data_IF_541939017004
#
_entry.id   IF_541939017004
#
_cell.length_a   1.000
_cell.length_b   1.000
_cell.length_c   1.000
_cell.angle_alpha   90.00
_cell.angle_beta   90.00
_cell.angle_gamma   90.00
#
_symmetry.space_group_name_H-M   'P 1'
#
loop_
_entity.id
_entity.type
_entity.pdbx_description
1 polymer ?
#
# COMPACT_ATOMS: atom_id res chain seq x y z
N UNK A 1 8.99 4.26 -21.82
CA UNK A 1 9.21 5.37 -21.32
C UNK A 1 9.62 6.23 -22.48
N UNK A 2 8.89 7.38 -23.29
CA UNK A 2 9.28 8.30 -24.26
C UNK A 2 9.37 9.68 -23.77
N UNK A 3 10.83 10.31 -22.92
CA UNK A 3 11.05 11.51 -22.62
C UNK A 3 10.47 12.27 -23.93
N UNK A 4 9.34 13.35 -23.70
CA UNK A 4 9.42 14.93 -24.45
C UNK A 4 10.41 15.24 -24.69
N UNK A 5 11.11 15.60 -25.50
CA UNK A 5 12.11 16.67 -25.96
C UNK A 5 13.46 15.65 -25.36
N UNK A 6 13.62 14.12 -26.20
CA UNK A 6 14.29 13.44 -25.34
C UNK A 6 16.02 13.47 -26.04
N UNK A 7 16.36 14.49 -26.32
CA UNK A 7 17.77 14.99 -27.24
C UNK A 7 17.95 16.35 -25.67
N UNK A 8 16.80 16.96 -25.50
CA UNK A 8 17.83 18.24 -24.58
C UNK A 8 17.16 17.73 -23.45
N UNK A 9 16.07 16.89 -22.99
CA UNK A 9 15.67 15.92 -21.64
C UNK A 9 16.52 15.06 -21.33
N UNK A 10 17.60 14.77 -20.32
CA UNK A 10 18.07 13.54 -20.11
C UNK A 10 17.44 13.58 -18.16
N UNK A 11 17.68 12.22 -17.88
CA UNK A 11 17.52 12.31 -16.42
C UNK A 11 19.25 12.74 -15.92
N UNK A 12 18.75 13.94 -14.69
CA UNK A 12 19.59 14.50 -13.71
C UNK A 12 20.54 12.47 -13.28
N UNK A 13 21.52 12.78 -12.95
CA UNK A 13 22.46 12.08 -11.56
C UNK A 13 22.38 12.98 -10.53
N UNK A 14 22.34 12.24 -9.53
CA UNK A 14 22.04 12.42 -8.10
C UNK A 14 23.28 14.12 -7.55
N UNK A 15 24.91 13.84 -8.35
CA UNK A 15 25.19 14.47 -7.53
C UNK A 15 25.07 16.09 -8.44
N UNK A 16 24.39 15.96 -9.71
CA UNK A 16 23.85 17.07 -10.56
C UNK A 16 22.42 17.66 -10.30
N UNK A 17 21.53 17.09 -9.88
CA UNK A 17 20.92 17.65 -9.23
C UNK A 17 21.20 17.86 -7.88
N UNK A 18 22.25 17.53 -6.84
CA UNK A 18 22.98 18.26 -5.79
C UNK A 18 23.06 19.66 -6.30
N UNK A 19 23.91 20.23 -7.37
CA UNK A 19 24.92 20.98 -7.91
C UNK A 19 23.30 22.26 -8.30
N UNK A 20 22.45 22.11 -8.79
CA UNK A 20 21.65 22.74 -9.44
C UNK A 20 20.07 22.75 -8.38
N UNK A 21 19.98 22.24 -6.96
CA UNK A 21 19.08 22.50 -6.31
C UNK A 21 19.13 23.46 -5.55
N UNK A 22 18.41 24.45 -5.32
CA UNK A 22 18.26 25.85 -4.90
C UNK A 22 17.98 25.26 -2.84
N UNK A 23 17.82 26.15 -2.22
CA UNK A 23 16.92 25.55 -1.16
C UNK A 23 16.11 25.17 -1.21
N UNK A 24 15.96 23.96 -0.37
CA UNK A 24 14.78 22.60 -0.55
C UNK A 24 14.37 22.24 1.36
N UNK A 25 13.14 22.18 1.28
CA UNK A 25 12.59 21.88 1.90
C UNK A 25 12.59 20.36 1.54
N UNK A 26 12.73 19.25 2.47
CA UNK A 26 12.56 17.30 2.31
C UNK A 26 10.87 17.57 3.25
N UNK A 27 10.30 16.11 3.19
CA UNK A 27 8.95 16.24 3.49
C UNK A 27 8.95 14.52 3.48
N UNK A 28 8.45 14.07 4.55
CA UNK A 28 8.89 12.61 4.51
C UNK A 28 8.07 11.72 5.68
N UNK A 29 7.66 10.94 5.83
CA UNK A 29 7.43 10.32 6.91
C UNK A 29 8.20 9.38 7.24
N UNK A 30 9.22 8.77 6.22
CA UNK A 30 9.92 7.71 5.98
C UNK A 30 11.17 8.45 5.77
N UNK A 31 11.95 9.37 6.59
CA UNK A 31 13.06 9.93 5.55
C UNK A 31 14.41 8.84 5.84
N UNK A 32 15.37 8.64 4.67
CA UNK A 32 16.63 8.10 4.82
C UNK A 32 17.33 9.01 5.98
N UNK A 33 18.48 8.31 5.75
CA UNK A 33 19.62 8.63 6.64
C UNK A 33 19.93 10.34 6.29
N UNK A 34 20.18 9.66 4.70
CA UNK A 34 20.92 10.76 3.75
C UNK A 34 19.98 12.10 3.99
N UNK A 35 18.85 12.32 4.40
CA UNK A 35 18.01 13.53 4.04
C UNK A 35 17.86 13.87 5.54
N UNK A 36 18.04 12.96 6.37
CA UNK A 36 18.67 13.22 8.00
C UNK A 36 19.63 14.10 8.41
N UNK A 37 20.78 13.75 7.82
CA UNK A 37 21.90 14.15 7.32
C UNK A 37 21.92 15.99 6.62
N UNK A 38 20.91 16.25 5.88
CA UNK A 38 20.93 17.27 5.19
C UNK A 38 20.36 18.61 6.21
N UNK A 39 20.07 18.27 7.04
CA UNK A 39 19.59 19.84 8.11
C UNK A 39 18.79 19.07 9.60
N UNK A 40 18.49 19.93 10.31
CA UNK A 40 17.95 20.00 11.46
C UNK A 40 16.64 18.89 11.13
N UNK A 41 16.02 17.93 11.71
CA UNK A 41 15.10 17.19 11.79
C UNK A 41 13.52 18.10 12.22
N UNK A 42 12.41 18.19 12.02
CA UNK A 42 11.35 18.80 12.33
C UNK A 42 10.50 17.83 12.33
N UNK A 43 10.21 17.43 13.72
CA UNK A 43 9.18 15.97 13.82
C UNK A 43 7.93 17.21 13.85
N UNK A 44 6.59 16.40 12.67
CA UNK A 44 5.21 16.69 12.96
C UNK A 44 4.79 15.64 13.80
N UNK A 45 4.15 15.32 15.19
CA UNK A 45 3.75 14.42 15.84
C UNK A 45 2.01 14.51 15.93
N UNK A 46 1.53 16.21 15.78
CA UNK A 46 -0.01 16.04 15.94
C UNK A 46 -0.53 16.06 14.72
N UNK A 47 -1.91 15.21 14.91
CA UNK A 47 -2.80 14.48 13.67
C UNK A 47 -3.69 15.62 14.41
N UNK A 48 -4.24 16.76 13.71
CA UNK A 48 -5.36 17.57 14.32
C UNK A 48 -6.69 17.07 14.02
N UNK A 49 -6.73 16.02 13.10
CA UNK A 49 -7.72 15.13 12.65
C UNK A 49 -8.36 13.71 13.54
N UNK A 50 -7.83 13.77 14.44
CA UNK A 50 -8.56 12.60 15.69
C UNK A 50 -8.03 11.14 14.89
N UNK A 51 -7.84 11.14 13.89
CA UNK A 51 -7.50 9.39 13.16
C UNK A 51 -5.88 9.32 13.71
N UNK A 52 -6.28 7.94 14.86
CA UNK A 52 -5.14 7.34 15.16
C UNK A 52 -4.45 6.62 14.02
N UNK A 53 -3.37 5.88 14.69
CA UNK A 53 -2.81 4.90 13.62
C UNK A 53 -3.50 3.62 13.78
N UNK A 54 -3.89 3.04 12.83
CA UNK A 54 -4.85 1.21 12.88
C UNK A 54 -3.93 0.28 13.56
N UNK A 55 -4.43 -0.25 14.56
CA UNK A 55 -4.18 -1.59 15.11
C UNK A 55 -3.57 -2.35 14.14
N UNK A 56 -2.61 -2.74 14.72
CA UNK A 56 -1.78 -4.05 14.02
C UNK A 56 -1.78 -5.31 15.21
N UNK A 57 -2.08 -6.40 14.10
CA UNK A 57 -1.89 -7.59 14.74
C UNK A 57 -1.56 -8.46 13.80
N UNK A 58 -0.82 -8.96 14.37
CA UNK A 58 -0.02 -10.28 13.81
C UNK A 58 -0.66 -11.61 14.12
N UNK A 59 -0.36 -12.40 12.64
CA UNK A 59 -1.27 -13.99 12.88
C UNK A 59 -0.21 -14.66 11.86
N UNK A 60 -0.30 -16.03 12.45
CA UNK A 60 0.39 -16.91 11.94
C UNK A 60 0.11 -17.43 10.22
N UNK A 61 0.98 -17.54 9.39
CA UNK A 61 0.71 -17.95 8.11
C UNK A 61 -0.23 -19.22 8.11
N UNK A 62 -0.36 -20.04 8.54
CA UNK A 62 -0.86 -20.95 8.76
C UNK A 62 -2.59 -20.89 8.22
N UNK A 63 -2.96 -21.16 7.48
CA UNK A 63 -4.62 -21.00 7.29
C UNK A 63 -4.93 -19.62 7.03
N UNK A 64 -3.82 -18.71 7.02
CA UNK A 64 -4.15 -17.47 6.47
C UNK A 64 -5.13 -17.05 5.50
N UNK A 65 -5.73 -17.66 4.39
CA UNK A 65 -6.50 -17.53 3.54
C UNK A 65 -8.04 -17.93 3.86
N UNK A 66 -8.42 -18.47 5.21
CA UNK A 66 -9.34 -19.10 5.68
C UNK A 66 -9.50 -18.01 6.77
N UNK A 67 -8.80 -17.64 7.75
CA UNK A 67 -8.69 -16.76 8.44
C UNK A 67 -9.12 -14.89 7.76
N UNK A 68 -8.17 -14.42 6.57
CA UNK A 68 -8.83 -13.31 5.90
C UNK A 68 -10.15 -13.87 5.26
N UNK A 69 -10.51 -14.69 5.01
CA UNK A 69 -12.04 -14.79 4.57
C UNK A 69 -13.13 -14.31 5.16
N UNK A 70 -12.80 -15.14 6.73
CA UNK A 70 -13.58 -14.32 8.16
C UNK A 70 -13.68 -13.03 8.15
N UNK A 71 -12.38 -12.07 8.01
CA UNK A 71 -12.41 -10.73 8.21
C UNK A 71 -12.90 -9.95 7.20
N UNK A 72 -12.73 -10.78 5.78
CA UNK A 72 -13.62 -9.48 4.65
C UNK A 72 -14.94 -9.72 4.66
N UNK A 73 -15.47 -10.76 5.19
CA UNK A 73 -16.95 -10.89 5.14
C UNK A 73 -17.72 -9.04 6.34
N UNK A 74 -16.75 -8.59 6.90
CA UNK A 74 -17.30 -7.46 7.41
C UNK A 74 -16.43 -6.36 7.33
N UNK A 75 -15.61 -6.03 6.59
CA UNK A 75 -14.79 -5.70 6.27
C UNK A 75 -14.44 -4.65 4.35
N UNK A 76 -14.26 -3.44 4.39
CA UNK A 76 -13.96 -3.18 3.18
C UNK A 76 -12.51 -3.27 3.34
N UNK A 77 -11.70 -3.96 2.46
CA UNK A 77 -10.43 -4.39 2.79
C UNK A 77 -9.31 -4.11 1.37
N UNK A 78 -8.27 -3.64 1.47
CA UNK A 78 -6.87 -4.19 1.25
C UNK A 78 -5.92 -5.23 1.52
N UNK A 79 -6.05 -5.95 0.31
CA UNK A 79 -5.17 -7.51 0.74
C UNK A 79 -3.80 -7.37 -0.49
N UNK A 80 -2.92 -7.57 0.57
CA UNK A 80 -1.26 -7.33 -0.28
C UNK A 80 -0.52 -8.44 -0.52
N UNK A 81 -0.37 -9.08 -1.10
CA UNK A 81 0.52 -10.05 -1.58
C UNK A 81 1.82 -10.06 -2.27
N UNK A 82 2.57 -11.00 -2.55
CA UNK A 82 4.26 -11.20 -2.54
C UNK A 82 4.32 -10.66 -3.87
N UNK A 83 3.73 -11.51 -5.08
CA UNK A 83 3.64 -11.78 -6.60
C UNK A 83 2.52 -11.41 -7.09
N UNK A 84 2.00 -11.02 -8.78
CA UNK A 84 1.16 -10.97 -9.04
C UNK A 84 -0.07 -12.08 -9.44
N UNK A 85 0.96 -13.15 -9.79
CA UNK A 85 0.38 -14.10 -9.83
C UNK A 85 -0.51 -14.83 -8.53
N UNK A 86 0.14 -14.30 -7.23
CA UNK A 86 -0.36 -14.63 -5.92
C UNK A 86 -1.74 -13.59 -5.91
N UNK A 87 -1.70 -12.42 -6.36
CA UNK A 87 -2.73 -12.23 -6.34
C UNK A 87 -3.95 -12.43 -7.14
N UNK A 88 -3.51 -12.53 -8.74
CA UNK A 88 -4.81 -13.15 -9.21
C UNK A 88 -5.23 -14.82 -8.69
N UNK A 89 -4.41 -15.44 -8.23
CA UNK A 89 -4.99 -16.54 -7.77
C UNK A 89 -5.46 -16.89 -6.77
N UNK A 90 -5.25 -15.71 -5.38
CA UNK A 90 -5.78 -15.03 -4.30
C UNK A 90 -7.52 -14.36 -5.01
N UNK A 91 -7.42 -13.80 -6.00
CA UNK A 91 -8.80 -13.55 -6.40
C UNK A 91 -9.45 -14.12 -7.30
N UNK A 92 -8.96 -14.75 -7.64
CA UNK A 92 -10.02 -16.22 -8.24
C UNK A 92 -10.58 -17.35 -7.34
N UNK A 93 -9.69 -17.63 -6.77
CA UNK A 93 -10.28 -18.65 -5.67
C UNK A 93 -11.09 -17.40 -4.48
N UNK A 94 -10.93 -16.20 -3.83
CA UNK A 94 -11.97 -15.67 -3.41
C UNK A 94 -12.81 -15.34 -3.88
N UNK A 95 -13.39 -15.11 -5.73
CA UNK A 95 -14.45 -15.37 -6.26
C UNK A 95 -14.89 -16.33 -6.35
N UNK A 96 -14.52 -17.11 -6.45
CA UNK A 96 -14.83 -19.14 -6.07
C UNK A 96 -15.62 -19.50 -4.84
N UNK A 97 -15.18 -19.28 -3.74
CA UNK A 97 -14.93 -19.56 -2.54
C UNK A 97 -15.65 -18.96 -1.37
N UNK A 98 -15.71 -17.97 -1.82
CA UNK A 98 -16.45 -16.76 -0.57
C UNK A 98 -18.01 -15.94 -1.86
N UNK A 99 -18.49 -16.20 -1.58
CA UNK A 99 -19.51 -16.24 -2.31
C UNK A 99 -20.36 -14.91 -1.84
N UNK A 100 -20.66 -13.85 -2.54
CA UNK A 100 -21.15 -12.66 -1.68
C UNK A 100 -20.19 -11.49 -1.86
N UNK A 101 -18.67 -11.85 -1.84
CA UNK A 101 -17.82 -10.95 -2.13
C UNK A 101 -17.43 -10.70 -2.85
N UNK A 102 -17.18 -9.27 -3.57
CA UNK A 102 -16.91 -8.89 -4.59
C UNK A 102 -15.69 -8.40 -4.97
N UNK A 103 -14.57 -8.64 -5.42
CA UNK A 103 -13.20 -9.23 -5.26
C UNK A 103 -12.29 -8.56 -6.55
N UNK A 104 -11.85 -7.59 -6.28
CA UNK A 104 -10.66 -7.19 -7.60
C UNK A 104 -9.45 -7.21 -7.15
N UNK A 105 -8.34 -7.33 -8.51
CA UNK A 105 -7.18 -7.32 -8.48
C UNK A 105 -6.70 -6.09 -9.20
N UNK A 106 -5.49 -5.64 -8.94
CA UNK A 106 -4.48 -4.37 -8.96
C UNK A 106 -3.43 -4.97 -9.09
N UNK A 107 -2.42 -4.41 -10.47
CA UNK A 107 -0.79 -4.04 -10.45
C UNK A 107 -0.62 -3.13 -11.80
N UNK A 108 0.28 -3.47 -11.75
CA UNK A 108 1.61 -2.14 -12.24
C UNK A 108 1.27 -2.08 -13.55
N UNK A 109 0.60 -3.11 -14.32
CA UNK A 109 0.40 -3.75 -15.58
C UNK A 109 -1.17 -2.39 -16.81
N UNK A 110 -1.97 -2.53 -15.45
CA UNK A 110 -3.19 -2.68 -15.67
C UNK A 110 -3.08 -0.79 -15.62
N UNK A 111 -4.01 -0.61 -17.32
CA UNK A 111 -3.98 1.10 -17.83
C UNK A 111 -4.26 1.95 -16.56
N UNK A 112 -3.83 3.41 -16.63
CA UNK A 112 -4.51 4.63 -15.85
C UNK A 112 -5.72 4.46 -16.16
N UNK A 113 -6.79 4.23 -16.79
CA UNK A 113 -8.27 4.15 -16.79
C UNK A 113 -8.67 3.56 -16.10
N UNK A 114 -8.24 2.01 -16.53
CA UNK A 114 -8.86 1.09 -15.61
C UNK A 114 -8.74 1.10 -14.18
N UNK A 115 -7.71 1.61 -13.63
CA UNK A 115 -7.21 1.63 -12.58
C UNK A 115 -8.29 2.55 -11.72
N UNK A 116 -8.39 3.96 -12.61
CA UNK A 116 -9.24 4.92 -11.85
C UNK A 116 -10.75 4.35 -11.61
N UNK A 117 -11.21 3.59 -12.99
CA UNK A 117 -12.43 2.82 -12.80
C UNK A 117 -12.69 1.90 -11.48
N UNK A 118 -11.49 0.82 -11.44
CA UNK A 118 -11.63 0.15 -10.35
C UNK A 118 -11.38 0.78 -8.80
N UNK A 119 -10.93 1.47 -8.67
CA UNK A 119 -11.19 2.71 -7.26
C UNK A 119 -12.04 3.07 -7.11
N UNK A 120 -12.82 4.06 -8.09
CA UNK A 120 -14.21 4.56 -7.87
C UNK A 120 -15.34 3.53 -7.58
N UNK A 121 -15.20 2.38 -8.65
CA UNK A 121 -16.07 1.03 -8.33
C UNK A 121 -16.08 0.46 -6.66
N UNK A 122 -14.33 0.52 -6.08
CA UNK A 122 -14.03 0.53 -4.85
C UNK A 122 -14.70 1.20 -3.44
N UNK A 123 -15.13 2.53 -3.83
CA UNK A 123 -15.60 3.66 -3.36
C UNK A 123 -17.08 3.56 -3.01
N UNK A 124 -17.71 3.49 -4.63
CA UNK A 124 -19.34 3.53 -4.68
C UNK A 124 -19.57 2.26 -4.03
N UNK A 125 -18.78 1.05 -3.60
CA UNK A 125 -19.16 -0.53 -2.95
C UNK A 125 -19.59 -1.51 -3.86
N UNK A 126 -19.06 -1.31 -5.30
CA UNK A 126 -19.44 -2.26 -6.37
C UNK A 126 -18.08 -3.38 -5.96
N UNK A 127 -16.86 -3.28 -5.32
CA UNK A 127 -16.10 -4.05 -4.36
C UNK A 127 -15.82 -4.00 -3.29
N UNK A 128 -15.58 -4.75 -2.37
CA UNK A 128 -15.69 -5.19 -1.04
C UNK A 128 -13.57 -5.19 -0.79
N UNK A 129 -13.33 -5.52 -2.17
CA UNK A 129 -11.82 -6.18 -1.67
C UNK A 129 -11.02 -5.94 -2.86
N UNK A 130 -9.87 -5.07 -2.92
CA UNK A 130 -9.18 -4.87 -3.74
C UNK A 130 -7.99 -6.05 -3.29
N UNK A 131 -6.99 -6.80 -4.26
CA UNK A 131 -6.09 -7.50 -3.90
C UNK A 131 -4.63 -6.65 -5.26
N UNK A 132 -4.03 -7.18 -4.36
CA UNK A 132 -2.43 -6.56 -5.25
C UNK A 132 -1.32 -6.71 -4.89
N UNK A 133 -0.27 -6.15 -5.43
CA UNK A 133 1.33 -6.28 -4.92
C UNK A 133 1.05 -4.69 -5.13
N UNK A 134 1.82 -4.43 -3.48
CA UNK A 134 2.33 -2.61 -3.90
C UNK A 134 0.95 -1.46 -3.93
N UNK A 135 -0.13 -2.13 -3.74
CA UNK A 135 -1.43 -1.29 -4.06
C UNK A 135 -1.12 0.39 -3.45
N UNK A 136 -0.02 0.62 -2.30
CA UNK A 136 0.45 1.33 -1.82
C UNK A 136 1.75 2.58 -2.45
N UNK A 137 2.27 2.16 -3.42
CA UNK A 137 3.39 3.30 -4.13
C UNK A 137 2.51 4.48 -4.66
N UNK A 138 1.11 4.12 -4.79
CA UNK A 138 0.53 5.24 -5.86
C UNK A 138 -0.70 6.16 -5.02
N UNK A 139 -0.37 6.62 -3.93
CA UNK A 139 -1.00 7.76 -3.61
C UNK A 139 -2.68 7.56 -3.01
N UNK A 140 -2.72 6.17 -2.74
CA UNK A 140 -4.16 5.86 -2.66
C UNK A 140 -4.45 6.70 -1.84
N UNK A 141 -5.85 7.06 -1.72
CA UNK A 141 -6.76 7.82 -0.31
C UNK A 141 -7.96 7.01 -0.42
N UNK A 142 -8.13 6.24 0.46
CA UNK A 142 -9.48 4.88 0.34
C UNK A 142 -9.78 5.14 1.97
N UNK A 143 -10.62 6.35 2.40
CA UNK A 143 -11.22 6.30 3.85
C UNK A 143 -12.39 5.12 3.74
N UNK A 144 -12.92 4.75 2.87
CA UNK A 144 -13.82 3.49 2.89
C UNK A 144 -13.12 2.16 3.57
N UNK A 145 -11.70 1.79 3.17
CA UNK A 145 -11.27 1.15 3.53
C UNK A 145 -10.91 0.82 5.03
N UNK A 146 -11.38 -0.59 5.93
CA UNK A 146 -11.10 -0.25 7.45
C UNK A 146 -10.44 -1.85 7.39
N UNK A 147 -9.71 -1.90 6.94
CA UNK A 147 -8.55 -3.25 6.87
C UNK A 147 -7.90 -3.15 5.66
N UNK A 148 -6.59 -3.63 6.21
CA UNK A 148 -5.16 -3.98 5.96
C UNK A 148 -4.40 -4.90 5.89
N UNK A 149 -5.10 -6.16 4.99
CA UNK A 149 -4.42 -7.18 5.12
C UNK A 149 -3.06 -7.56 4.08
N UNK A 150 -1.60 -7.99 4.85
CA UNK A 150 -0.01 -8.38 4.17
C UNK A 150 -0.06 -9.38 4.54
N UNK A 151 -0.56 -10.31 3.63
CA UNK A 151 -0.11 -12.01 3.45
C UNK A 151 1.48 -11.87 3.37
N UNK A 152 1.83 -13.19 3.99
CA UNK A 152 3.47 -13.62 4.06
C UNK A 152 4.11 -12.20 4.42
N UNK A 153 3.94 -11.38 5.40
CA UNK A 153 4.71 -10.49 6.10
C UNK A 153 6.27 -10.33 6.48
N UNK A 154 6.31 -11.67 6.38
CA UNK A 154 8.29 -11.85 7.21
C UNK A 154 9.06 -12.53 5.90
N UNK A 155 8.43 -12.89 4.97
CA UNK A 155 8.85 -13.24 3.39
C UNK A 155 9.77 -11.66 2.92
N UNK A 156 10.83 -12.00 2.62
CA UNK A 156 11.42 -11.28 1.85
C UNK A 156 11.51 -10.62 0.46
N UNK A 157 11.60 -9.64 -0.16
CA UNK A 157 10.86 -9.46 -1.01
C UNK A 157 10.93 -7.87 -1.62
N UNK A 158 11.57 -7.56 -2.89
CA UNK A 158 11.48 -6.26 -3.13
C UNK A 158 10.65 -5.15 -2.80
N UNK A 159 9.98 -5.55 -2.06
CA UNK A 159 8.57 -4.53 -1.07
C UNK A 159 7.92 -4.40 -0.05
N UNK A 160 8.94 -5.03 0.54
CA UNK A 160 9.11 -6.04 2.19
C UNK A 160 10.09 -5.26 3.34
N UNK A 161 10.35 -4.20 2.99
CA UNK A 161 10.98 -3.32 3.95
C UNK A 161 9.95 -2.83 4.43
N UNK A 162 10.81 -2.83 6.14
CA UNK A 162 10.04 -2.04 7.22
C UNK A 162 9.65 -0.87 7.24
N UNK A 163 10.25 0.01 5.67
CA UNK A 163 8.97 1.90 5.22
C UNK A 163 8.27 1.18 4.58
N UNK A 164 8.44 0.42 3.45
CA UNK A 164 7.28 -0.53 2.80
C UNK A 164 5.80 -0.51 3.66
N UNK A 165 6.19 -1.52 4.31
CA UNK A 165 5.01 -1.95 5.34
C UNK A 165 4.80 -1.25 6.17
N UNK A 166 5.32 0.21 6.77
CA UNK A 166 5.09 1.42 7.77
C UNK A 166 3.77 1.93 6.65
N UNK A 167 4.63 1.66 5.41
CA UNK A 167 3.65 3.22 4.40
C UNK A 167 2.46 2.63 3.75
N UNK A 168 2.40 1.19 3.90
CA UNK A 168 1.15 -0.02 3.83
C UNK A 168 0.14 0.55 4.82
N UNK A 169 0.87 0.32 6.16
CA UNK A 169 -0.21 -0.17 7.18
C UNK A 169 -0.97 1.61 7.44
N UNK A 170 0.14 2.50 6.79
CA UNK A 170 -0.36 3.43 7.16
C UNK A 170 -1.41 4.14 6.05
N UNK A 171 -2.12 2.96 5.04
CA UNK A 171 -3.31 3.24 4.13
C UNK A 171 -4.41 2.93 5.02
N UNK A 172 -4.46 1.99 6.31
CA UNK A 172 -5.83 1.72 6.71
C UNK A 172 -5.53 3.40 7.95
N UNK A 173 -4.70 4.40 7.99
CA UNK A 173 -4.76 5.16 9.10
C UNK A 173 -5.73 6.58 8.27
N UNK A 174 -6.86 6.14 7.98
CA UNK A 174 -7.72 6.80 7.08
C UNK A 174 -9.00 7.06 7.91
N UNK A 175 -9.26 5.84 8.69
CA UNK A 175 -10.77 5.50 9.11
C UNK A 175 -10.52 5.55 10.80
N UNK A 176 -11.09 5.59 11.62
CA UNK A 176 -11.03 5.35 13.14
C UNK A 176 -11.28 3.85 13.26
N UNK A 177 -11.87 3.39 12.73
CA UNK A 177 -12.30 1.82 12.65
C UNK A 177 -11.34 0.89 12.05
N UNK A 178 -10.35 1.49 11.87
CA UNK A 178 -9.52 0.42 10.76
C UNK A 178 -8.67 -0.12 11.39
N UNK A 179 -7.94 -1.19 11.07
CA UNK A 179 -6.95 -1.79 11.59
C UNK A 179 -6.02 -2.85 10.52
N UNK A 180 -4.92 -3.37 10.67
CA UNK A 180 -4.41 -3.97 10.11
C UNK A 180 -3.58 -5.90 10.64
N UNK A 181 -3.73 -6.42 9.39
CA UNK A 181 -3.07 -7.75 9.99
C UNK A 181 -2.14 -7.82 8.94
N UNK A 182 -1.66 -8.31 9.74
CA UNK A 182 0.13 -9.25 9.36
C UNK A 182 0.34 -10.67 9.16
N UNK A 183 0.06 -11.14 8.40
CA UNK A 183 0.17 -13.00 8.53
C UNK A 183 1.49 -13.36 8.52
N UNK A 184 2.52 -13.62 9.57
CA UNK A 184 3.82 -13.86 9.63
C UNK A 184 3.57 -14.56 10.50
N UNK A 185 5.21 -15.15 10.34
CA UNK A 185 5.71 -16.81 11.64
C UNK A 185 7.08 -16.19 11.86
N UNK A 186 7.45 -15.31 11.54
CA UNK A 186 9.09 -14.59 12.58
C UNK A 186 8.63 -13.28 12.37
N UNK A 187 8.63 -12.55 13.52
CA UNK A 187 8.37 -11.49 13.84
C UNK A 187 9.95 -10.96 14.63
#
# INVERSE_FOLDING_TARGET
FRLPAALDNRPLRFDEFLRRKGTTIYTSATPSDWEKQQGPVIEQLIRPTGIVDPSIEVRPTADQIQDLIKELNTHRALVTTLTKRMAEELTDYLNENAPGLKVAYLHSEILTLDRTEILKKLRLGEFDVLVGINLLREGLDLPEVTLVAILDADKEGFLRSDTSLIQTMGRGARNIDSHVIMYADKV
#
